data_IF_831237513397
#
_entry.id   IF_831237513397
#
_cell.length_a   1.000
_cell.length_b   1.000
_cell.length_c   1.000
_cell.angle_alpha   90.00
_cell.angle_beta   90.00
_cell.angle_gamma   90.00
#
_symmetry.space_group_name_H-M   'P 1'
#
loop_
_entity.id
_entity.type
_entity.pdbx_description
1 polymer ?
#
# COMPACT_ATOMS: atom_id res chain seq x y z
N UNK A 1 -14.44 21.87 -23.67
CA UNK A 1 -13.99 22.91 -22.87
C UNK A 1 -12.57 22.87 -22.43
N UNK A 2 -11.23 23.68 -22.66
CA UNK A 2 -10.01 23.20 -22.02
C UNK A 2 -9.95 23.06 -20.82
N UNK A 3 -9.40 21.74 -20.52
CA UNK A 3 -9.48 21.82 -18.77
C UNK A 3 -8.98 22.89 -17.75
N UNK A 4 -9.74 23.12 -17.19
CA UNK A 4 -9.64 24.37 -15.67
C UNK A 4 -8.36 23.74 -15.29
N UNK A 5 -7.48 25.24 -15.21
CA UNK A 5 -6.29 24.56 -14.74
C UNK A 5 -6.07 25.59 -13.28
N UNK A 6 -5.19 25.46 -12.53
CA UNK A 6 -5.21 26.24 -11.53
C UNK A 6 -3.96 27.52 -11.68
N UNK A 7 -5.19 28.41 -11.38
CA UNK A 7 -4.11 29.76 -12.15
C UNK A 7 -3.62 30.49 -11.13
N UNK A 8 -3.60 29.75 -9.81
CA UNK A 8 -2.56 30.31 -9.03
C UNK A 8 -2.46 29.65 -7.69
N UNK A 9 -0.95 29.18 -7.23
CA UNK A 9 -1.10 28.10 -6.52
C UNK A 9 -0.91 28.20 -4.88
N UNK A 10 -0.88 30.01 -4.85
CA UNK A 10 -0.75 30.13 -3.59
C UNK A 10 -2.75 30.54 -2.68
N UNK A 11 -3.42 30.23 -3.75
CA UNK A 11 -4.88 30.29 -4.02
C UNK A 11 -5.65 29.38 -3.53
N UNK A 12 -6.78 28.98 -2.90
CA UNK A 12 -7.30 27.84 -2.85
C UNK A 12 -8.05 27.28 -3.88
N UNK A 13 -7.94 26.28 -4.64
CA UNK A 13 -8.29 25.75 -5.94
C UNK A 13 -9.73 25.60 -5.91
N UNK A 14 -10.58 25.90 -5.69
CA UNK A 14 -12.00 26.24 -5.35
C UNK A 14 -12.66 25.55 -6.30
N UNK A 15 -12.43 25.81 -7.46
CA UNK A 15 -12.58 25.80 -9.07
C UNK A 15 -12.21 24.36 -9.53
N UNK A 16 -11.64 23.59 -8.60
CA UNK A 16 -11.21 22.27 -8.99
C UNK A 16 -12.11 21.26 -9.79
N UNK A 17 -11.64 20.87 -11.08
CA UNK A 17 -12.92 20.64 -11.52
C UNK A 17 -13.31 18.84 -10.98
N UNK A 18 -14.74 18.71 -11.58
CA UNK A 18 -15.17 17.59 -10.80
C UNK A 18 -15.03 16.24 -11.64
N UNK A 19 -15.35 14.95 -11.16
CA UNK A 19 -15.48 13.89 -12.07
C UNK A 19 -16.71 13.72 -12.67
N UNK A 20 -16.89 12.90 -13.54
CA UNK A 20 -15.24 12.18 -14.56
C UNK A 20 -15.02 13.81 -15.51
N UNK A 21 -13.59 13.59 -15.57
CA UNK A 21 -13.12 14.20 -16.61
C UNK A 21 -13.54 14.12 -18.44
N UNK A 22 -13.39 14.54 -19.02
CA UNK A 22 -13.78 15.19 -20.55
C UNK A 22 -12.67 13.67 -21.16
N UNK A 23 -13.58 12.98 -22.25
CA UNK A 23 -13.24 11.64 -22.60
C UNK A 23 -12.15 11.76 -23.32
N UNK A 24 -12.01 12.59 -24.41
CA UNK A 24 -10.29 13.13 -24.81
C UNK A 24 -9.44 12.92 -23.67
N UNK A 25 -9.39 12.89 -22.06
CA UNK A 25 -8.37 13.19 -21.48
C UNK A 25 -7.88 11.68 -20.94
N UNK A 26 -8.52 10.81 -21.37
CA UNK A 26 -8.43 9.54 -20.44
C UNK A 26 -8.53 8.25 -21.64
N UNK A 27 -9.55 8.86 -22.98
CA UNK A 27 -9.13 7.58 -24.08
C UNK A 27 -8.32 8.21 -25.43
N UNK A 28 -6.75 8.32 -25.11
CA UNK A 28 -6.30 8.24 -26.01
C UNK A 28 -5.57 6.77 -26.40
N UNK A 29 -4.98 7.19 -27.40
CA UNK A 29 -4.72 5.58 -28.10
C UNK A 29 -3.77 5.19 -27.06
N UNK A 30 -2.68 5.80 -26.53
CA UNK A 30 -1.76 5.47 -25.64
C UNK A 30 -2.28 5.55 -24.76
N UNK A 31 -3.13 6.06 -23.49
CA UNK A 31 -3.67 5.62 -22.85
C UNK A 31 -4.22 3.96 -22.58
N UNK A 32 -4.80 3.27 -23.52
CA UNK A 32 -5.91 2.81 -23.95
C UNK A 32 -4.69 1.22 -24.10
N UNK A 33 -3.54 1.37 -24.98
CA UNK A 33 -2.76 0.23 -25.10
C UNK A 33 -1.85 -0.19 -23.94
N UNK A 34 -1.44 1.49 -23.31
CA UNK A 34 -1.00 0.94 -21.56
C UNK A 34 -2.13 0.28 -20.62
N UNK A 35 -3.36 0.93 -20.77
CA UNK A 35 -4.65 -0.08 -19.68
C UNK A 35 -4.20 -1.66 -20.38
N UNK A 36 -4.87 -2.21 -21.61
CA UNK A 36 -4.37 -3.32 -21.87
C UNK A 36 -3.25 -4.04 -21.14
N UNK A 37 -1.72 -3.69 -20.93
CA UNK A 37 -1.15 -4.40 -20.69
C UNK A 37 -0.99 -4.14 -18.82
N UNK A 38 -1.84 -2.97 -17.84
CA UNK A 38 -1.42 -2.95 -16.69
C UNK A 38 -2.78 -4.27 -16.26
N UNK A 39 -3.99 -4.37 -17.50
CA UNK A 39 -5.39 -5.49 -16.97
C UNK A 39 -4.24 -6.59 -16.86
N UNK A 40 -3.81 -7.06 -18.15
CA UNK A 40 -2.96 -8.44 -18.27
C UNK A 40 -2.26 -8.48 -16.88
N UNK A 41 -1.65 -7.48 -16.79
CA UNK A 41 -0.62 -7.94 -15.47
C UNK A 41 -1.02 -8.04 -14.07
N UNK A 42 -2.35 -7.16 -13.75
CA UNK A 42 -3.14 -7.43 -12.40
C UNK A 42 -4.37 -8.21 -12.30
N UNK A 43 -4.50 -8.88 -13.76
CA UNK A 43 -5.60 -10.33 -13.64
C UNK A 43 -4.35 -11.63 -13.34
N UNK A 44 -3.13 -11.50 -14.12
CA UNK A 44 -1.91 -12.53 -13.57
C UNK A 44 -1.46 -12.59 -12.37
N UNK A 45 -1.50 -11.64 -11.80
CA UNK A 45 -1.57 -11.48 -10.26
C UNK A 45 -2.75 -11.70 -9.41
N UNK A 46 -3.59 -11.62 -9.99
CA UNK A 46 -4.75 -12.26 -9.47
C UNK A 46 -5.73 -13.23 -9.23
N UNK A 47 -4.81 -14.18 -10.85
CA UNK A 47 -4.96 -15.49 -10.69
C UNK A 47 -4.24 -16.45 -10.16
N UNK A 48 -2.86 -15.92 -10.06
CA UNK A 48 -1.97 -16.32 -9.01
C UNK A 48 -2.33 -16.45 -7.44
N UNK A 49 -2.42 -15.52 -7.15
CA UNK A 49 -3.10 -15.20 -5.51
C UNK A 49 -4.47 -16.20 -5.48
N UNK A 50 -5.52 -16.30 -5.80
CA UNK A 50 -6.13 -17.46 -5.68
C UNK A 50 -6.08 -18.47 -5.63
N UNK A 51 -4.44 -18.98 -6.44
CA UNK A 51 -3.95 -20.15 -5.95
C UNK A 51 -3.48 -20.57 -4.71
N UNK A 52 -3.21 -19.84 -3.73
CA UNK A 52 -2.08 -19.48 -2.71
C UNK A 52 -3.00 -20.59 -1.26
N UNK A 53 -2.65 -21.58 -1.00
CA UNK A 53 -3.59 -22.42 0.21
C UNK A 53 -3.73 -21.71 1.45
N UNK A 54 -2.56 -20.32 1.46
CA UNK A 54 -2.63 -19.81 2.95
C UNK A 54 -2.37 -18.78 2.69
N UNK A 55 -3.56 -17.58 1.95
CA UNK A 55 -3.28 -16.41 1.48
C UNK A 55 -2.93 -15.35 2.80
N UNK A 56 -3.01 -15.49 4.16
CA UNK A 56 -3.19 -14.52 5.37
C UNK A 56 -1.33 -14.75 5.36
N UNK A 57 -0.68 -15.80 4.86
CA UNK A 57 0.75 -15.18 5.25
C UNK A 57 1.00 -14.39 4.20
N UNK A 58 1.13 -14.66 2.86
CA UNK A 58 1.82 -13.97 1.86
C UNK A 58 1.48 -12.44 1.76
N UNK A 59 -0.11 -12.28 2.44
CA UNK A 59 -0.44 -10.71 2.15
C UNK A 59 0.24 -9.98 3.46
N UNK A 60 0.24 -10.70 4.51
CA UNK A 60 1.02 -9.50 5.90
C UNK A 60 2.56 -9.41 5.00
N UNK A 61 3.13 -9.76 4.66
CA UNK A 61 4.37 -10.02 4.13
C UNK A 61 4.36 -8.81 3.08
N UNK A 62 3.52 -8.73 1.82
CA UNK A 62 3.49 -8.19 0.84
C UNK A 62 3.23 -6.95 1.67
N UNK A 63 1.97 -6.59 2.46
CA UNK A 63 1.23 -5.31 2.71
C UNK A 63 2.16 -4.96 3.40
N UNK A 64 2.81 -5.49 4.73
CA UNK A 64 4.35 -4.80 5.46
C UNK A 64 5.70 -3.77 4.19
N UNK A 65 5.88 -4.38 2.98
CA UNK A 65 6.67 -3.98 2.06
C UNK A 65 5.52 -2.49 1.53
N UNK A 66 4.49 -3.05 0.82
CA UNK A 66 3.64 -2.00 1.19
C UNK A 66 3.88 -0.69 2.16
N UNK A 67 3.29 -0.91 3.06
CA UNK A 67 3.49 -0.03 3.92
C UNK A 67 4.84 0.48 4.10
N UNK A 68 5.88 -0.11 3.63
CA UNK A 68 7.45 0.34 4.24
C UNK A 68 7.63 1.47 3.12
N UNK A 69 7.44 1.22 1.58
CA UNK A 69 7.68 1.94 0.57
C UNK A 69 6.70 3.22 0.78
N UNK A 70 5.42 3.01 1.11
CA UNK A 70 4.71 4.06 0.88
C UNK A 70 4.90 5.23 2.24
N UNK A 71 5.33 4.77 2.93
CA UNK A 71 5.97 5.54 4.33
C UNK A 71 7.09 6.33 3.90
N UNK A 72 8.37 5.59 3.10
CA UNK A 72 9.44 6.41 2.78
C UNK A 72 9.28 7.28 2.13
N UNK A 73 7.81 7.64 1.28
CA UNK A 73 7.82 8.53 -0.24
C UNK A 73 7.44 9.67 1.16
N UNK A 74 6.69 9.41 2.02
CA UNK A 74 6.45 10.75 3.08
C UNK A 74 8.03 10.83 4.36
N UNK A 75 9.13 10.89 3.80
CA UNK A 75 10.20 10.50 4.44
C UNK A 75 10.12 9.38 5.74
N UNK A 76 9.30 8.96 5.52
CA UNK A 76 9.48 7.79 6.96
C UNK A 76 10.29 6.49 7.14
N UNK A 77 11.53 6.67 7.19
CA UNK A 77 12.26 5.93 6.93
C UNK A 77 12.93 4.95 8.53
N UNK A 78 12.74 3.79 8.17
CA UNK A 78 13.15 2.70 9.43
C UNK A 78 13.97 1.80 8.97
N UNK A 79 14.96 1.26 9.51
CA UNK A 79 15.83 -0.22 9.34
C UNK A 79 14.48 -1.49 9.33
N UNK A 80 15.45 -2.30 8.09
CA UNK A 80 14.42 -3.77 8.24
C UNK A 80 14.51 -4.51 10.09
N UNK A 81 15.82 -4.31 10.59
CA UNK A 81 15.49 -5.26 11.52
C UNK A 81 14.69 -4.07 12.99
N UNK A 82 14.77 -3.16 13.14
CA UNK A 82 13.73 -2.07 13.30
C UNK A 82 12.36 -2.05 13.63
N UNK A 83 11.80 -2.91 11.95
CA UNK A 83 10.21 -2.44 11.77
C UNK A 83 10.19 -4.06 12.22
N UNK A 84 11.07 -5.24 11.68
CA UNK A 84 10.72 -6.67 11.96
C UNK A 84 10.75 -6.83 13.47
N UNK A 85 11.37 -6.29 14.14
CA UNK A 85 11.66 -6.75 16.03
C UNK A 85 9.94 -5.63 16.40
N UNK A 86 9.40 -4.46 16.15
CA UNK A 86 8.01 -3.39 16.37
C UNK A 86 7.07 -4.38 15.92
N UNK A 87 7.38 -5.15 14.66
CA UNK A 87 6.20 -6.33 14.28
C UNK A 87 6.30 -7.68 15.34
N UNK A 88 7.47 -7.60 15.44
CA UNK A 88 7.42 -9.46 16.57
C UNK A 88 6.91 -9.12 17.72
N UNK A 89 7.54 -7.60 18.46
CA UNK A 89 7.22 -7.99 19.84
C UNK A 89 6.11 -7.35 20.36
N UNK A 90 4.72 -7.03 19.50
CA UNK A 90 3.08 -7.15 19.33
C UNK A 90 3.07 -5.97 20.84
N UNK A 91 3.89 -5.66 21.62
CA UNK A 91 3.84 -4.46 22.71
C UNK A 91 3.91 -3.49 22.16
N UNK A 92 2.31 -2.86 21.58
CA UNK A 92 1.68 -1.46 20.85
C UNK A 92 1.82 -0.20 21.91
N UNK A 93 2.52 -0.79 22.92
CA UNK A 93 2.70 0.68 24.32
C UNK A 93 4.03 1.14 24.05
N UNK A 94 5.04 0.98 23.54
CA UNK A 94 6.32 1.34 24.04
C UNK A 94 6.76 1.41 22.17
N UNK A 95 6.00 1.31 20.87
CA UNK A 95 6.31 1.64 19.80
C UNK A 95 6.48 3.33 19.66
N UNK A 96 7.53 3.83 19.40
CA UNK A 96 7.64 5.19 18.75
C UNK A 96 8.44 5.22 17.30
N UNK A 97 8.44 6.50 17.00
CA UNK A 97 8.91 6.89 15.62
C UNK A 97 8.35 5.65 14.36
N UNK A 98 9.37 5.75 13.20
CA UNK A 98 8.96 5.25 11.74
C UNK A 98 8.61 3.67 11.94
N UNK A 99 9.08 2.73 13.09
CA UNK A 99 8.23 1.46 12.75
C UNK A 99 6.88 1.77 13.19
N UNK A 100 6.38 2.54 14.34
CA UNK A 100 4.77 2.79 14.82
C UNK A 100 4.37 3.10 13.29
N UNK A 101 4.49 4.19 12.59
CA UNK A 101 3.79 4.44 11.57
C UNK A 101 3.45 3.66 10.36
N UNK A 102 4.69 2.80 10.45
CA UNK A 102 4.38 1.68 8.77
C UNK A 102 3.75 0.75 9.76
N UNK A 103 3.80 0.48 10.98
CA UNK A 103 2.91 -0.90 10.95
C UNK A 103 1.08 -0.05 11.17
N UNK A 104 0.92 1.40 11.87
CA UNK A 104 -0.14 1.62 11.42
C UNK A 104 -0.61 1.77 10.01
N UNK A 105 0.32 2.18 9.32
CA UNK A 105 -0.53 2.06 7.52
C UNK A 105 -0.57 0.78 7.45
N UNK A 106 0.26 -0.30 7.76
CA UNK A 106 -0.16 -1.98 7.46
C UNK A 106 -1.63 -2.23 8.12
N UNK A 107 -1.97 -1.88 9.60
CA UNK A 107 -3.25 -1.98 9.72
C UNK A 107 -4.22 -1.35 8.96
N UNK A 108 -3.92 -0.07 8.93
CA UNK A 108 -4.92 0.93 8.04
C UNK A 108 -5.40 -0.11 6.56
N UNK A 109 -4.12 -0.23 6.10
CA UNK A 109 -4.94 -1.32 4.79
C UNK A 109 -5.60 -2.77 5.36
N UNK A 110 -5.33 -3.50 6.28
CA UNK A 110 -6.62 -3.94 6.92
C UNK A 110 -7.45 -3.55 7.22
N UNK A 111 -7.94 -3.35 7.72
CA UNK A 111 -8.97 -2.14 8.82
C UNK A 111 -9.67 -1.94 7.72
N UNK A 112 -9.12 -1.03 6.43
CA UNK A 112 -9.89 -0.76 5.17
C UNK A 112 -10.34 -1.66 4.55
N UNK A 113 -9.75 -2.64 4.11
CA UNK A 113 -9.97 -3.70 3.24
C UNK A 113 -11.40 -4.78 3.89
N UNK A 114 -11.19 -5.02 5.13
CA UNK A 114 -12.59 -5.14 5.86
C UNK A 114 -13.46 -4.32 6.08
N UNK A 115 -13.30 -3.23 5.78
CA UNK A 115 -14.68 -2.72 5.83
C UNK A 115 -15.19 -2.54 4.43
N UNK A 116 -14.62 -2.26 3.23
CA UNK A 116 -14.74 -2.69 2.08
C UNK A 116 -15.30 -3.75 1.61
N UNK A 117 -14.78 -5.24 2.57
CA UNK A 117 -15.45 -6.45 2.14
C UNK A 117 -16.93 -6.35 2.62
N UNK A 118 -17.68 -5.99 4.09
CA UNK A 118 -18.69 -5.22 4.78
C UNK A 118 -19.81 -4.22 4.30
N UNK A 119 -18.88 -3.24 3.64
CA UNK A 119 -19.83 -1.77 3.74
C UNK A 119 -20.40 -1.88 2.13
N UNK A 120 -18.72 -2.49 0.97
CA UNK A 120 -19.26 -1.87 -0.61
C UNK A 120 -19.10 -0.70 -0.97
N UNK A 121 -18.96 0.45 -0.19
CA UNK A 121 -18.57 1.59 -0.38
C UNK A 121 -17.55 2.87 0.07
N UNK A 122 -17.23 3.47 -0.81
CA UNK A 122 -16.65 4.81 -0.29
C UNK A 122 -17.20 5.96 0.07
N UNK A 123 -16.89 6.18 1.28
CA UNK A 123 -17.77 7.56 2.13
C UNK A 123 -16.43 8.21 3.59
N UNK A 124 -17.31 9.05 3.99
CA UNK A 124 -16.71 9.63 4.85
C UNK A 124 -16.15 8.57 5.79
N UNK A 125 -17.01 8.08 6.44
CA UNK A 125 -16.61 7.13 7.48
C UNK A 125 -15.08 6.26 7.52
N UNK A 126 -15.53 5.76 5.74
CA UNK A 126 -14.35 4.61 5.18
C UNK A 126 -12.99 5.74 5.29
N UNK A 127 -12.63 6.64 5.08
CA UNK A 127 -11.87 8.21 4.68
C UNK A 127 -11.08 8.02 6.19
N UNK A 128 -12.21 8.57 7.05
CA UNK A 128 -11.79 9.04 8.63
C UNK A 128 -11.20 7.26 9.35
N UNK A 129 -11.85 6.28 9.21
CA UNK A 129 -11.18 5.44 9.49
C UNK A 129 -9.95 4.98 8.81
N UNK A 130 -9.19 4.90 7.76
CA UNK A 130 -8.10 4.77 7.25
C UNK A 130 -7.27 5.54 7.19
N UNK A 131 -7.31 7.54 7.58
CA UNK A 131 -6.79 7.99 8.16
C UNK A 131 -6.08 7.77 9.44
N UNK A 132 -7.63 8.09 10.29
CA UNK A 132 -7.09 8.12 12.22
C UNK A 132 -6.12 6.58 12.08
N UNK A 133 -6.57 5.34 11.51
CA UNK A 133 -5.66 4.17 11.78
C UNK A 133 -4.39 4.29 10.97
N UNK A 134 -4.11 5.36 9.96
CA UNK A 134 -2.58 5.21 9.42
C UNK A 134 -1.14 6.38 10.24
N UNK A 135 -2.86 7.46 10.62
CA UNK A 135 -1.50 8.72 11.30
C UNK A 135 -2.09 8.18 12.85
N UNK A 136 -2.56 7.51 13.49
CA UNK A 136 -3.16 7.48 14.82
C UNK A 136 -3.90 8.97 15.40
N UNK A 137 -4.31 9.79 14.62
CA UNK A 137 -4.64 11.24 15.06
C UNK A 137 -6.33 10.57 15.71
N UNK A 138 -6.72 11.80 16.48
CA UNK A 138 -7.83 11.41 17.15
C UNK A 138 -9.08 12.50 16.38
N UNK A 139 -8.24 13.16 14.99
CA UNK A 139 -9.23 14.17 14.32
C UNK A 139 -9.86 13.66 12.50
N UNK A 140 -9.94 13.98 12.16
CA UNK A 140 -10.35 13.54 10.69
C UNK A 140 -10.81 14.73 9.58
N UNK A 141 -11.41 15.01 9.03
CA UNK A 141 -11.62 15.72 8.04
C UNK A 141 -11.58 17.17 8.47
N UNK A 142 -10.71 18.20 7.70
CA UNK A 142 -10.36 19.32 7.96
C UNK A 142 -11.58 20.29 8.06
N UNK A 143 -11.71 20.84 9.04
CA UNK A 143 -12.41 22.18 8.97
C UNK A 143 -12.80 23.07 7.80
N UNK A 144 -13.73 23.61 7.58
CA UNK A 144 -13.77 24.61 6.21
C UNK A 144 -13.16 25.65 6.32
N UNK A 145 -12.79 26.19 7.37
CA UNK A 145 -11.54 27.29 7.59
C UNK A 145 -10.08 26.67 7.63
N UNK A 146 -9.66 25.63 7.64
CA UNK A 146 -8.80 25.66 7.65
C UNK A 146 -7.53 25.85 6.16
N UNK A 147 -6.32 26.54 6.52
CA UNK A 147 -5.86 26.85 5.57
C UNK A 147 -4.74 26.60 5.40
N UNK A 148 -4.38 25.14 4.29
CA UNK A 148 -3.47 24.03 3.62
C UNK A 148 -2.57 24.65 2.72
N UNK A 149 -1.45 24.57 2.85
CA UNK A 149 -0.11 24.47 1.80
C UNK A 149 0.16 23.61 1.52
N UNK A 150 0.30 23.09 0.27
CA UNK A 150 1.07 21.97 0.11
C UNK A 150 2.30 22.39 -0.46
N UNK A 151 3.74 21.74 0.61
CA UNK A 151 4.75 22.56 -0.50
C UNK A 151 5.92 21.85 -1.26
N UNK A 152 7.07 22.46 -2.16
CA UNK A 152 7.81 21.61 -1.99
C UNK A 152 8.71 21.24 -1.39
N UNK A 153 8.97 19.64 -1.50
CA UNK A 153 9.97 18.94 -0.10
C UNK A 153 11.42 19.40 -1.07
N UNK A 154 12.51 19.17 -0.67
CA UNK A 154 13.80 18.58 -0.76
C UNK A 154 14.65 19.90 -0.49
N UNK A 155 15.79 20.15 -1.00
CA UNK A 155 17.02 20.65 -0.62
C UNK A 155 17.38 22.07 -1.58
N UNK A 156 16.94 21.99 -2.86
CA UNK A 156 17.07 23.01 -4.08
C UNK A 156 16.59 24.32 -3.95
N UNK A 157 16.59 25.38 -5.13
CA UNK A 157 15.76 26.33 -5.20
C UNK A 157 14.64 26.62 -4.88
N UNK A 158 13.91 25.76 -5.11
CA UNK A 158 12.20 25.82 -4.93
C UNK A 158 11.73 25.22 -3.96
N UNK A 159 12.86 24.87 -2.41
CA UNK A 159 12.36 23.73 -1.66
C UNK A 159 11.24 24.85 -0.74
N UNK A 160 10.33 24.40 -0.29
CA UNK A 160 9.48 25.55 0.36
C UNK A 160 8.43 26.12 0.12
N UNK A 161 8.59 26.18 -1.34
CA UNK A 161 7.86 27.38 -2.11
C UNK A 161 6.19 26.49 -2.13
N UNK A 162 5.48 27.24 -2.49
CA UNK A 162 3.83 26.89 -2.47
C UNK A 162 3.83 25.95 -3.78
N UNK A 163 3.64 24.53 -3.31
CA UNK A 163 3.12 23.83 -4.74
C UNK A 163 1.92 23.79 -5.84
N UNK A 164 0.89 23.96 -4.33
CA UNK A 164 -0.29 24.18 -4.42
C UNK A 164 -1.03 24.30 -2.88
N UNK A 165 -2.23 25.33 -3.29
CA UNK A 165 -3.36 25.53 -1.74
C UNK A 165 -4.57 24.81 -2.06
N UNK A 166 -5.04 23.11 -1.68
CA UNK A 166 -6.34 22.63 -1.51
C UNK A 166 -7.52 23.49 -1.63
N UNK A 167 -8.57 23.20 -2.17
CA UNK A 167 -10.12 23.94 -1.42
C UNK A 167 -10.27 24.31 -0.63
N UNK A 168 -11.09 24.98 -0.77
CA UNK A 168 -11.20 25.94 0.91
C UNK A 168 -12.80 26.85 1.07
N UNK A 169 -13.29 26.39 1.63
CA UNK A 169 -14.74 27.13 2.61
C UNK A 169 -15.97 26.13 2.70
N UNK A 170 -16.85 26.32 3.41
CA UNK A 170 -17.78 26.03 3.82
C UNK A 170 -18.58 25.10 2.43
N UNK A 171 -18.81 24.04 2.14
CA UNK A 171 -19.73 23.48 1.59
C UNK A 171 -18.81 22.84 0.27
N UNK A 172 -17.38 23.53 0.00
CA UNK A 172 -16.87 23.19 -0.91
C UNK A 172 -15.80 21.67 -0.71
N UNK A 173 -15.59 21.45 0.33
CA UNK A 173 -15.05 20.18 0.83
C UNK A 173 -16.06 18.83 0.64
N UNK A 174 -16.83 19.29 1.08
CA UNK A 174 -17.77 18.42 1.22
C UNK A 174 -18.18 17.80 -0.23
N UNK A 175 -18.82 18.85 -1.05
CA UNK A 175 -19.01 18.79 -2.73
C UNK A 175 -18.47 17.99 -3.09
N UNK A 176 -17.03 18.29 -3.55
CA UNK A 176 -15.54 17.74 -3.56
C UNK A 176 -15.53 16.03 -3.31
N UNK A 177 -15.21 16.01 -1.72
CA UNK A 177 -15.72 14.58 -1.38
C UNK A 177 -17.23 13.80 -2.17
N UNK A 178 -18.23 14.37 -2.07
CA UNK A 178 -19.18 13.71 -2.10
C UNK A 178 -19.14 13.58 -4.11
N UNK A 179 -18.47 14.42 -4.64
CA UNK A 179 -18.35 14.21 -6.26
C UNK A 179 -17.59 13.08 -6.16
N UNK A 180 -16.32 12.77 -5.69
CA UNK A 180 -15.45 11.89 -5.30
C UNK A 180 -15.99 10.09 -5.23
N UNK A 181 -16.73 10.36 -4.25
CA UNK A 181 -17.63 9.20 -3.94
C UNK A 181 -18.50 8.61 -4.59
N UNK A 182 -19.53 9.67 -5.80
CA UNK A 182 -20.33 9.34 -6.51
C UNK A 182 -19.42 8.29 -7.46
N UNK A 183 -18.62 9.58 -8.13
CA UNK A 183 -17.46 8.96 -9.32
C UNK A 183 -17.39 7.35 -9.18
N UNK A 184 -16.70 7.53 -7.77
CA UNK A 184 -16.32 5.84 -7.47
C UNK A 184 -17.13 4.70 -7.30
N UNK A 185 -18.44 4.73 -6.58
CA UNK A 185 -19.17 3.89 -6.37
C UNK A 185 -20.02 3.41 -6.53
N UNK A 186 -20.63 4.19 -8.08
CA UNK A 186 -21.32 4.58 -9.36
C UNK A 186 -20.89 3.88 -10.62
N UNK A 187 -20.40 2.79 -10.94
CA UNK A 187 -20.43 2.14 -12.30
C UNK A 187 -20.91 2.16 -13.57
N UNK A 188 -22.52 2.32 -13.08
CA UNK A 188 -23.67 2.54 -14.17
C UNK A 188 -23.49 3.49 -14.77
N UNK A 189 -23.43 4.88 -13.84
CA UNK A 189 -23.15 6.01 -14.48
C UNK A 189 -22.15 6.27 -14.76
N UNK A 190 -21.04 6.00 -14.33
CA UNK A 190 -19.64 5.86 -14.74
C UNK A 190 -18.97 4.97 -15.19
N UNK A 191 -19.22 4.33 -16.84
CA UNK A 191 -18.76 2.95 -17.10
C UNK A 191 -17.55 3.73 -17.92
N UNK A 192 -16.53 3.71 -17.17
CA UNK A 192 -15.07 3.68 -17.43
C UNK A 192 -14.27 2.63 -16.83
N UNK A 193 -13.29 2.13 -17.36
CA UNK A 193 -12.35 0.86 -16.87
C UNK A 193 -11.64 1.13 -15.29
N UNK A 194 -11.81 0.25 -14.43
CA UNK A 194 -11.22 1.19 -12.65
C UNK A 194 -10.23 1.19 -12.74
N UNK A 195 -9.39 0.53 -13.91
CA UNK A 195 -7.60 1.39 -13.54
C UNK A 195 -7.68 3.01 -13.58
N UNK A 196 -8.67 3.48 -15.01
CA UNK A 196 -8.68 4.80 -15.16
C UNK A 196 -9.16 5.35 -14.23
N UNK A 197 -10.75 4.72 -13.40
CA UNK A 197 -11.21 5.36 -12.51
C UNK A 197 -10.23 5.80 -11.28
N UNK A 198 -9.83 4.71 -10.55
CA UNK A 198 -8.33 4.77 -9.96
C UNK A 198 -6.93 5.74 -9.46
N UNK A 199 -6.89 5.95 -11.07
CA UNK A 199 -6.17 7.15 -11.56
C UNK A 199 -6.35 8.57 -11.25
N UNK A 200 -8.17 8.39 -11.91
CA UNK A 200 -8.74 9.67 -11.63
C UNK A 200 -8.93 9.75 -10.02
N UNK A 201 -9.26 9.38 -9.44
CA UNK A 201 -9.87 9.32 -8.46
C UNK A 201 -8.74 9.63 -7.40
N UNK A 202 -7.33 9.10 -7.17
CA UNK A 202 -6.54 9.79 -6.35
C UNK A 202 -5.72 11.12 -7.05
N UNK A 203 -5.70 10.98 -7.96
CA UNK A 203 -5.55 12.75 -8.02
C UNK A 203 -6.60 13.59 -7.61
N UNK A 204 -7.76 12.94 -7.19
CA UNK A 204 -9.02 13.98 -7.01
C UNK A 204 -9.03 14.63 -5.55
N UNK A 205 -8.36 12.94 -5.04
CA UNK A 205 -8.41 12.66 -3.47
C UNK A 205 -6.70 13.39 -3.44
N UNK A 206 -5.74 13.50 -3.76
CA UNK A 206 -4.72 14.32 -3.25
C UNK A 206 -4.83 15.80 -3.76
N UNK A 207 -5.58 16.25 -4.49
CA UNK A 207 -6.34 17.26 -5.16
C UNK A 207 -7.17 18.53 -4.09
N UNK A 208 -8.01 17.47 -3.09
CA UNK A 208 -8.90 17.59 -2.50
C UNK A 208 -8.31 17.76 -0.86
N UNK A 209 -7.36 17.32 -0.98
CA UNK A 209 -6.65 17.16 0.64
C UNK A 209 -7.47 17.29 1.59
N UNK A 210 -8.22 16.22 2.17
CA UNK A 210 -9.36 16.18 3.02
C UNK A 210 -8.33 16.69 4.93
N UNK A 211 -7.67 15.46 4.47
CA UNK A 211 -6.99 15.73 5.86
C UNK A 211 -5.85 17.04 6.46
N UNK A 212 -5.26 17.12 7.64
CA UNK A 212 -4.15 18.28 7.77
C UNK A 212 -2.89 17.56 7.31
N UNK A 213 -2.67 16.19 7.61
CA UNK A 213 -1.83 15.10 7.14
C UNK A 213 -2.00 14.32 6.91
N UNK A 214 -1.34 13.36 6.69
CA UNK A 214 -1.50 11.83 5.99
C UNK A 214 -2.35 11.29 5.07
N UNK A 215 -2.42 12.27 4.03
CA UNK A 215 -2.86 12.26 2.50
C UNK A 215 -2.42 11.25 2.13
N UNK A 216 -1.29 11.93 1.58
CA UNK A 216 -0.58 10.97 1.24
C UNK A 216 -0.60 9.59 0.93
N UNK A 217 -0.32 8.54 2.28
CA UNK A 217 -0.56 7.53 2.56
C UNK A 217 -2.16 7.30 2.65
N UNK A 218 -3.40 7.88 3.02
CA UNK A 218 -4.42 7.39 2.84
C UNK A 218 -4.88 7.35 1.64
N UNK A 219 -4.60 8.23 0.35
CA UNK A 219 -4.26 7.87 -1.41
C UNK A 219 -4.29 6.69 -1.44
N UNK A 220 -2.91 6.38 -1.01
CA UNK A 220 -2.49 4.56 -1.70
C UNK A 220 -3.15 3.90 -1.11
N UNK A 221 -3.72 3.72 0.19
CA UNK A 221 -4.74 3.19 0.36
C UNK A 221 -5.95 2.72 -0.36
N UNK A 222 -6.16 3.91 -0.45
CA UNK A 222 -8.11 4.43 -0.86
C UNK A 222 -7.35 3.49 -2.64
N UNK A 223 -6.25 3.90 -3.41
CA UNK A 223 -6.37 2.92 -4.20
C UNK A 223 -6.45 1.30 -4.34
N UNK A 224 -5.36 0.90 -3.50
CA UNK A 224 -5.38 -0.24 -3.23
C UNK A 224 -7.09 -1.05 -2.86
N UNK A 225 -7.55 -0.28 -2.31
CA UNK A 225 -8.94 -0.92 -1.38
C UNK A 225 -10.25 -0.57 -2.39
N UNK A 226 -9.81 0.36 -3.44
CA UNK A 226 -10.73 0.73 -4.82
C UNK A 226 -10.56 -0.82 -5.69
N UNK A 227 -9.24 -1.30 -6.40
CA UNK A 227 -8.88 -1.87 -6.85
C UNK A 227 -9.69 -3.55 -6.18
N UNK A 228 -9.21 -3.80 -4.74
CA UNK A 228 -10.21 -4.96 -4.75
C UNK A 228 -11.66 -4.62 -4.65
N UNK A 229 -12.30 -3.91 -4.13
CA UNK A 229 -13.77 -3.45 -4.34
C UNK A 229 -13.83 -3.72 -5.44
N UNK A 230 -13.55 -3.21 -6.65
CA UNK A 230 -13.82 -3.67 -7.88
C UNK A 230 -13.38 -5.02 -8.22
N UNK A 231 -13.08 -5.52 -7.55
CA UNK A 231 -13.07 -7.59 -7.81
C UNK A 231 -11.19 -8.00 -9.00
N UNK A 232 -10.96 -6.46 -9.00
CA UNK A 232 -9.60 -6.61 -9.65
C UNK A 232 -8.22 -7.82 -8.77
N UNK A 233 -8.43 -7.72 -7.50
CA UNK A 233 -7.97 -8.22 -6.74
C UNK A 233 -8.71 -8.73 -5.51
N UNK A 234 -8.30 -9.92 -4.76
CA UNK A 234 -8.80 -10.62 -4.10
C UNK A 234 -8.52 -9.70 -2.77
N UNK A 235 -7.56 -9.68 -2.15
CA UNK A 235 -6.35 -9.18 -1.36
C UNK A 235 -5.49 -7.84 -1.61
N UNK A 236 -5.38 -7.11 -0.42
CA UNK A 236 -4.90 -5.75 -0.96
C UNK A 236 -3.11 -6.10 -0.80
N UNK A 237 -2.58 -6.94 -1.80
CA UNK A 237 -1.42 -7.47 -2.28
C UNK A 237 -0.49 -6.67 -3.37
N UNK A 238 -1.53 -5.70 -4.02
CA UNK A 238 -0.75 -4.64 -4.58
C UNK A 238 0.77 -3.49 -4.35
N UNK A 239 1.96 -4.08 -4.28
CA UNK A 239 3.15 -3.29 -4.06
C UNK A 239 2.89 -1.65 -4.57
N UNK A 240 1.96 -1.40 -4.83
CA UNK A 240 1.74 -0.20 -5.63
C UNK A 240 3.16 1.00 -5.35
N UNK A 241 3.00 1.46 -4.04
CA UNK A 241 4.03 1.92 -3.54
C UNK A 241 5.70 2.10 -4.08
N UNK A 242 6.11 0.89 -4.42
CA UNK A 242 7.71 0.54 -4.91
C UNK A 242 7.91 1.31 -6.19
N UNK A 243 7.11 1.39 -7.19
CA UNK A 243 7.11 2.19 -8.54
C UNK A 243 7.20 3.56 -8.01
N UNK A 244 5.85 4.19 -7.45
CA UNK A 244 6.06 5.42 -6.86
C UNK A 244 7.08 5.94 -5.74
N UNK A 245 7.83 5.08 -5.17
CA UNK A 245 9.21 5.54 -4.48
C UNK A 245 10.41 5.43 -5.27
N UNK A 246 10.42 4.43 -6.53
CA UNK A 246 11.71 4.20 -7.23
C UNK A 246 11.38 5.57 -7.72
N UNK A 247 10.42 6.06 -8.62
CA UNK A 247 9.58 6.99 -9.27
C UNK A 247 9.11 8.37 -8.83
N UNK A 248 9.62 8.79 -7.82
CA UNK A 248 9.23 9.46 -6.59
C UNK A 248 9.13 11.07 -7.15
N UNK A 249 10.25 11.24 -8.01
CA UNK A 249 10.21 13.02 -8.57
C UNK A 249 9.01 13.07 -9.94
N UNK A 250 8.68 11.72 -10.56
CA UNK A 250 8.08 12.06 -11.61
C UNK A 250 6.71 11.67 -11.35
N UNK A 251 6.22 11.25 -10.33
CA UNK A 251 4.82 11.23 -9.81
C UNK A 251 4.15 12.21 -9.12
N UNK A 252 5.13 13.06 -8.40
CA UNK A 252 5.06 14.58 -8.15
C UNK A 252 4.90 15.66 -9.48
N UNK A 253 5.21 15.16 -10.31
CA UNK A 253 5.87 16.35 -11.33
C UNK A 253 4.83 16.02 -12.31
N UNK A 254 4.21 14.99 -12.27
CA UNK A 254 2.88 14.29 -13.04
C UNK A 254 1.43 15.23 -11.92
N UNK A 255 1.59 14.65 -10.64
CA UNK A 255 0.62 15.39 -9.96
C UNK A 255 0.38 16.76 -10.08
N UNK A 256 1.21 17.57 -10.38
CA UNK A 256 1.19 19.19 -10.80
C UNK A 256 1.22 19.46 -11.79
N UNK A 257 1.35 18.65 -12.64
CA UNK A 257 1.20 18.88 -14.30
C UNK A 257 -0.22 18.79 -14.89
N UNK A 258 -0.92 18.26 -13.46
CA UNK A 258 -2.50 18.08 -14.66
C UNK A 258 -2.84 19.43 -13.52
N UNK A 259 -2.46 19.73 -12.49
CA UNK A 259 -3.34 21.04 -11.90
C UNK A 259 -2.84 22.56 -12.72
N UNK A 260 -2.15 22.33 -13.29
CA UNK A 260 -1.45 23.33 -13.83
C UNK A 260 -0.94 23.57 -15.46
N UNK A 261 -1.79 21.79 -16.00
CA UNK A 261 -1.18 22.17 -17.75
C UNK A 261 -2.71 21.55 -17.91
N UNK A 262 -3.50 20.89 -16.99
CA UNK A 262 -4.42 19.91 -17.48
C UNK A 262 -3.74 18.43 -18.21
N UNK A 263 -2.88 18.42 -17.41
CA UNK A 263 -2.06 16.61 -18.02
C UNK A 263 -2.21 15.89 -17.97
N UNK A 264 -3.45 15.22 -18.09
CA UNK A 264 -4.27 13.93 -17.33
C UNK A 264 -3.75 13.24 -18.49
N UNK A 265 -3.22 12.56 -19.17
CA UNK A 265 -2.53 11.63 -20.08
C UNK A 265 -1.48 11.23 -19.30
N UNK A 266 -0.53 12.02 -19.28
CA UNK A 266 1.15 11.46 -18.58
C UNK A 266 0.39 11.24 -17.11
N UNK A 267 0.16 11.48 -16.19
CA UNK A 267 -0.62 11.09 -14.66
C UNK A 267 -1.47 9.74 -15.06
N UNK A 268 -2.45 9.68 -16.03
CA UNK A 268 -2.86 8.21 -16.31
C UNK A 268 -2.05 7.34 -16.60
N UNK A 269 -1.23 7.52 -17.98
CA UNK A 269 -0.21 6.22 -17.99
C UNK A 269 0.97 5.79 -17.28
N UNK A 270 1.45 7.01 -16.30
CA UNK A 270 2.40 7.13 -14.94
C UNK A 270 1.59 6.15 -14.23
N UNK A 271 0.51 5.95 -13.73
CA UNK A 271 -0.34 5.32 -12.84
C UNK A 271 -0.56 3.79 -13.55
N UNK A 272 -0.68 3.70 -14.35
CA UNK A 272 -1.29 2.42 -15.12
C UNK A 272 0.44 1.62 -15.52
N UNK A 273 1.16 2.55 -15.48
CA UNK A 273 2.68 2.09 -15.68
C UNK A 273 3.10 1.01 -14.17
N UNK A 274 2.62 2.09 -13.52
CA UNK A 274 2.77 1.80 -11.91
C UNK A 274 2.07 0.36 -11.49
N UNK A 275 0.89 0.10 -11.87
CA UNK A 275 0.28 -1.04 -11.59
C UNK A 275 0.49 -2.20 -12.84
N UNK A 276 0.97 -1.95 -13.69
CA UNK A 276 1.36 -3.06 -14.48
C UNK A 276 3.05 -3.42 -14.02
N UNK A 277 4.08 -3.13 -13.78
CA UNK A 277 5.38 -2.74 -12.68
C UNK A 277 4.90 -3.93 -11.65
N UNK A 278 4.36 -3.24 -10.96
CA UNK A 278 4.20 -3.45 -9.21
C UNK A 278 3.53 -5.08 -9.36
N UNK A 279 2.35 -5.16 -10.40
CA UNK A 279 1.57 -6.75 -10.85
C UNK A 279 2.67 -7.98 -10.94
N UNK A 280 3.03 -7.22 -11.87
CA UNK A 280 4.22 -8.31 -11.98
C UNK A 280 5.62 -8.54 -11.28
N UNK A 281 6.02 -7.93 -10.79
CA UNK A 281 6.73 -8.13 -9.61
C UNK A 281 6.29 -8.75 -8.58
N UNK A 282 4.96 -8.85 -8.20
CA UNK A 282 4.08 -8.76 -7.12
C UNK A 282 4.09 -10.91 -7.47
N UNK A 283 3.76 -10.81 -8.75
CA UNK A 283 3.28 -11.87 -8.93
C UNK A 283 4.59 -12.94 -9.29
N UNK A 284 5.51 -12.37 -9.65
CA UNK A 284 7.34 -13.51 -9.47
C UNK A 284 7.37 -13.16 -7.94
N UNK A 285 7.22 -12.19 -7.49
CA UNK A 285 7.47 -12.72 -5.80
C UNK A 285 6.61 -13.85 -5.26
N UNK A 286 5.59 -13.31 -5.27
CA UNK A 286 4.84 -14.85 -4.76
C UNK A 286 4.67 -16.37 -5.47
N UNK A 287 5.24 -16.11 -6.94
CA UNK A 287 6.12 -17.47 -7.23
C UNK A 287 7.03 -17.96 -7.07
N UNK A 288 7.84 -17.30 -6.63
CA UNK A 288 9.55 -17.47 -5.63
C UNK A 288 8.83 -18.10 -4.22
N UNK A 289 7.65 -17.32 -3.76
CA UNK A 289 7.67 -17.74 -2.43
C UNK A 289 7.08 -19.20 -2.14
N UNK A 290 5.67 -19.45 -3.48
CA UNK A 290 5.15 -20.88 -3.44
C UNK A 290 6.75 -21.72 -3.47
N UNK A 291 7.28 -21.44 -4.29
CA UNK A 291 8.51 -22.01 -4.88
C UNK A 291 9.17 -22.60 -3.63
N UNK A 292 9.84 -21.96 -3.16
CA UNK A 292 11.02 -22.09 -2.14
C UNK A 292 10.23 -22.63 -0.91
N UNK A 293 8.85 -21.98 -0.70
CA UNK A 293 7.69 -22.83 0.42
C UNK A 293 8.20 -24.25 -0.06
N UNK A 294 7.48 -24.56 -0.67
CA UNK A 294 7.13 -25.96 -1.61
C UNK A 294 8.71 -27.01 -1.37
N UNK A 295 9.58 -26.44 -1.72
CA UNK A 295 11.14 -27.39 -1.96
C UNK A 295 11.51 -27.05 -0.40
N UNK A 296 11.78 -26.02 0.36
CA UNK A 296 11.74 -25.96 2.06
C UNK A 296 10.98 -27.35 2.45
N UNK A 297 9.45 -27.49 2.41
CA UNK A 297 8.28 -28.10 2.79
C UNK A 297 9.34 -29.74 2.58
N UNK A 298 9.45 -29.97 1.05
CA UNK A 298 10.18 -31.60 1.01
C UNK A 298 11.33 -32.05 1.84
N UNK A 299 12.20 -30.78 1.97
CA UNK A 299 13.31 -31.52 2.78
C UNK A 299 12.85 -31.38 4.18
N UNK A 300 11.91 -30.67 5.05
CA UNK A 300 11.36 -30.78 6.12
C UNK A 300 10.67 -32.25 6.38
N UNK A 301 10.25 -32.44 5.62
CA UNK A 301 9.55 -34.22 5.66
C UNK A 301 10.04 -35.33 5.44
N UNK A 302 11.28 -35.33 5.08
CA UNK A 302 12.49 -36.45 5.36
C UNK A 302 13.43 -36.39 6.59
N UNK A 303 13.39 -35.11 6.74
CA UNK A 303 14.00 -34.68 8.59
C UNK A 303 13.95 -35.65 9.77
N UNK A 304 14.45 -35.94 10.07
CA UNK A 304 14.55 -37.05 11.65
C UNK A 304 13.93 -35.96 12.80
N UNK A 305 13.49 -36.14 13.25
CA UNK A 305 12.56 -35.42 14.48
C UNK A 305 12.04 -33.89 14.46
N UNK A 306 11.69 -33.56 13.21
CA UNK A 306 10.90 -32.85 13.20
C UNK A 306 9.30 -33.62 12.81
N UNK A 307 8.29 -32.70 13.78
CA UNK A 307 6.93 -33.51 13.61
C UNK A 307 5.90 -31.99 13.10
N UNK A 308 5.31 -32.41 11.94
CA UNK A 308 3.78 -31.58 11.24
C UNK A 308 4.69 -30.27 10.88
N UNK A 309 5.74 -30.83 9.28
CA UNK A 309 6.47 -29.77 8.87
C UNK A 309 5.65 -28.77 7.92
N UNK A 310 4.38 -28.94 7.63
CA UNK A 310 3.35 -28.32 7.18
C UNK A 310 3.19 -27.04 7.99
N UNK A 311 2.92 -26.91 8.96
CA UNK A 311 2.34 -26.22 9.89
C UNK A 311 4.03 -24.96 10.57
N UNK A 312 4.83 -25.89 10.47
CA UNK A 312 6.54 -25.48 11.11
C UNK A 312 6.80 -24.24 9.78
N UNK A 313 6.71 -24.90 8.53
CA UNK A 313 7.04 -24.05 7.54
C UNK A 313 5.80 -22.81 7.09
N UNK A 314 4.83 -23.07 7.44
CA UNK A 314 3.94 -21.69 6.97
C UNK A 314 4.36 -21.42 8.28
N UNK A 315 4.63 -21.00 9.27
CA UNK A 315 4.72 -20.39 10.51
C UNK A 315 6.02 -19.26 10.51
N UNK A 316 7.03 -19.86 9.47
CA UNK A 316 8.78 -19.13 9.14
C UNK A 316 8.45 -18.52 8.14
N UNK A 317 7.54 -18.85 7.37
CA UNK A 317 7.04 -18.25 5.74
C UNK A 317 5.82 -17.26 6.36
N UNK A 318 5.30 -16.59 7.60
CA UNK A 318 4.57 -15.46 7.78
C UNK A 318 4.93 -14.31 7.83
N UNK A 319 6.57 -14.19 8.15
CA UNK A 319 7.40 -12.80 8.05
C UNK A 319 8.79 -13.20 8.09
N UNK A 320 9.26 -12.79 7.52
CA UNK A 320 10.80 -12.63 7.15
C UNK A 320 11.80 -13.14 8.58
N UNK A 321 11.62 -12.30 9.32
CA UNK A 321 12.20 -12.77 11.11
C UNK A 321 10.58 -13.37 12.04
N UNK A 322 11.03 -14.43 12.86
CA UNK A 322 10.44 -15.07 13.77
C UNK A 322 11.18 -15.18 15.09
N UNK A 323 10.19 -15.60 16.26
CA UNK A 323 11.17 -15.71 17.36
C UNK A 323 10.13 -17.05 17.82
N UNK A 324 10.93 -17.82 19.08
CA UNK A 324 9.75 -18.85 19.54
C UNK A 324 9.07 -18.95 19.98
N UNK A 325 8.64 -17.81 20.97
CA UNK A 325 7.11 -16.48 21.50
C UNK A 325 6.32 -17.16 20.76
N UNK A 326 6.61 -16.79 18.80
CA UNK A 326 5.61 -16.74 17.97
C UNK A 326 4.84 -18.06 17.92
N UNK A 327 5.90 -19.16 17.50
CA UNK A 327 5.19 -20.74 17.33
C UNK A 327 4.58 -21.41 18.38
N UNK A 328 4.97 -20.86 19.71
CA UNK A 328 4.34 -21.23 21.02
C UNK A 328 3.17 -20.68 20.91
N UNK A 329 2.57 -18.94 21.16
CA UNK A 329 1.53 -18.15 21.24
C UNK A 329 0.62 -18.88 20.29
N UNK A 330 0.79 -19.20 19.33
CA UNK A 330 -0.03 -20.21 18.26
C UNK A 330 -0.82 -21.41 18.70
N UNK A 331 -0.24 -22.01 20.05
CA UNK A 331 -0.36 -23.34 20.71
C UNK A 331 0.25 -23.88 19.93
N UNK A 332 0.56 -24.22 19.00
CA UNK A 332 1.07 -25.37 17.58
C UNK A 332 2.05 -26.31 18.35
N UNK A 333 3.18 -25.68 19.48
CA UNK A 333 4.68 -26.68 19.65
C UNK A 333 4.65 -25.63 20.94
N UNK A 334 4.93 -26.48 21.76
CA UNK A 334 5.99 -26.51 23.15
C UNK A 334 6.82 -25.60 22.98
N UNK A 335 7.27 -24.49 24.27
CA UNK A 335 8.36 -23.83 23.82
C UNK A 335 9.76 -24.45 23.46
N UNK A 336 9.98 -25.81 24.19
CA UNK A 336 11.45 -26.90 23.88
C UNK A 336 11.25 -26.93 22.37
N UNK A 337 10.13 -27.47 22.21
CA UNK A 337 9.92 -28.37 20.82
C UNK A 337 10.51 -27.31 19.73
N UNK A 338 9.49 -26.14 19.97
CA UNK A 338 10.06 -24.76 18.67
C UNK A 338 11.10 -24.25 19.04
N UNK A 339 11.76 -24.30 20.15
CA UNK A 339 13.16 -23.89 19.81
C UNK A 339 14.36 -25.07 19.38
N UNK A 340 14.02 -26.08 19.56
CA UNK A 340 14.74 -27.28 18.67
C UNK A 340 14.71 -27.26 17.53
N UNK A 341 13.40 -27.18 16.85
CA UNK A 341 13.04 -27.10 15.48
C UNK A 341 13.62 -25.63 14.88
N UNK A 342 13.51 -24.23 15.40
CA UNK A 342 13.92 -23.25 14.64
C UNK A 342 15.54 -23.29 14.78
N UNK A 343 16.12 -24.25 15.71
CA UNK A 343 17.37 -24.54 15.89
C UNK A 343 18.43 -25.21 14.86
N UNK A 344 17.40 -26.29 14.84
CA UNK A 344 17.87 -27.45 13.56
C UNK A 344 17.38 -26.68 12.20
N UNK A 345 16.79 -26.10 11.66
CA UNK A 345 16.04 -24.77 10.43
C UNK A 345 17.60 -23.93 10.30
N UNK A 346 17.97 -23.74 11.31
CA UNK A 346 19.85 -23.22 11.24
C UNK A 346 20.42 -23.50 10.65
N UNK A 347 20.65 -25.11 11.46
CA UNK A 347 22.03 -26.15 11.07
C UNK A 347 21.51 -26.65 9.34
N UNK A 348 20.15 -26.57 9.29
CA UNK A 348 20.29 -26.87 7.92
C UNK A 348 20.20 -25.58 6.91
N UNK A 349 20.38 -24.49 7.37
CA UNK A 349 20.71 -23.23 6.32
C UNK A 349 19.92 -22.52 5.89
N UNK A 350 18.57 -22.70 6.57
CA UNK A 350 17.24 -22.39 6.12
C UNK A 350 16.90 -21.34 7.05
N UNK A 351 17.15 -21.15 7.91
CA UNK A 351 17.29 -19.72 8.70
C UNK A 351 18.18 -19.52 9.29
N UNK A 352 18.63 -18.10 9.79
CA UNK A 352 19.92 -17.07 10.38
C UNK A 352 19.68 -16.92 12.04
N UNK A 353 20.31 -17.27 12.85
CA UNK A 353 20.52 -16.71 14.14
C UNK A 353 20.52 -15.03 13.91
N UNK A 354 20.01 -14.35 14.17
CA UNK A 354 20.26 -13.01 14.67
C UNK A 354 20.10 -12.69 15.81
N UNK A 355 20.49 -11.48 16.60
CA UNK A 355 20.47 -10.79 17.84
C UNK A 355 20.72 -9.01 17.59
N UNK A 356 18.59 -8.42 17.67
CA UNK A 356 18.51 -7.33 17.80
C UNK A 356 18.16 -6.69 19.17
N UNK A 357 18.93 -5.59 19.15
CA UNK A 357 19.02 -5.08 20.94
C UNK A 357 18.15 -5.89 22.20
N UNK A 358 19.55 -6.94 21.78
CA UNK A 358 19.66 -7.74 22.72
C UNK A 358 18.34 -9.12 23.23
N UNK A 359 18.01 -9.01 22.14
CA UNK A 359 16.85 -10.04 21.48
C UNK A 359 16.96 -11.45 20.33
N UNK A 360 16.79 -12.64 20.93
CA UNK A 360 17.33 -13.22 19.45
C UNK A 360 15.90 -13.65 18.83
N UNK A 361 16.57 -13.29 17.13
CA UNK A 361 15.37 -13.66 16.25
C UNK A 361 15.92 -14.88 15.18
N UNK A 362 15.33 -15.22 14.71
CA UNK A 362 15.48 -16.59 13.62
C UNK A 362 15.34 -15.66 12.11
N UNK A 363 15.68 -15.48 11.07
CA UNK A 363 16.06 -14.70 10.14
C UNK A 363 15.60 -16.04 8.64
N UNK A 364 14.39 -16.33 8.29
CA UNK A 364 14.32 -17.01 7.05
C UNK A 364 14.69 -15.93 6.03
N UNK A 365 16.05 -16.90 5.51
CA UNK A 365 17.28 -16.25 4.34
C UNK A 365 16.34 -16.07 2.93
N UNK A 366 15.80 -17.09 2.83
CA UNK A 366 15.23 -17.51 1.28
C UNK A 366 14.30 -16.09 1.39
N UNK A 367 13.32 -16.06 2.44
CA UNK A 367 11.81 -15.34 2.11
C UNK A 367 12.25 -14.02 2.54
N UNK A 368 13.73 -13.36 3.08
CA UNK A 368 14.10 -12.08 2.99
C UNK A 368 14.87 -11.67 1.73
N UNK A 369 15.65 -12.59 0.60
CA UNK A 369 16.07 -12.72 -0.06
C UNK A 369 14.88 -12.11 -0.82
N UNK A 370 13.81 -13.10 -1.38
CA UNK A 370 12.94 -12.62 -1.94
C UNK A 370 11.83 -11.38 -2.13
N UNK A 371 11.93 -10.85 -0.65
CA UNK A 371 11.31 -9.87 -0.57
C UNK A 371 11.83 -8.45 -0.81
N UNK A 372 13.36 -8.40 -0.33
CA UNK A 372 14.92 -7.41 -0.71
C UNK A 372 15.04 -7.40 -1.82
N UNK A 373 14.84 -8.25 -3.32
CA UNK A 373 15.00 -7.92 -4.41
C UNK A 373 13.96 -6.70 -5.12
#
# INVERSE_FOLDING_TARGET
MPYQINPDRTIPWNGLPALPIEERYYRTLDILEQLVEAKAAISRLQGRSAAIPNQGLLINTISLQEAKASSAIENIFTTDDELYKAFSDKTGSELQGAPKEILHYRESLWEGFYFMKEKDTFNIDYLELVYRKTTGAGDGIRKPIAQIFIRQGGSGPNAGKIAYTPPRGNGILEEKLENLFDFMNDDKRYPIDPLLKMAMGHLQFEAIHPFRDGNGRTGRIFNIHYLVQKGLLDYPILFLSRYIMEHKNDYYAFLSGVTQRGDWESWIKYMLRAVEATANDTYYKITDIIGTKDAILDALRVEPGLSRPELLIEMIFTQPFTKVKHLVDKGFFAEKTARNYLNKLVEMGILERKSIGGNHYYLNLELHRILSA
#
